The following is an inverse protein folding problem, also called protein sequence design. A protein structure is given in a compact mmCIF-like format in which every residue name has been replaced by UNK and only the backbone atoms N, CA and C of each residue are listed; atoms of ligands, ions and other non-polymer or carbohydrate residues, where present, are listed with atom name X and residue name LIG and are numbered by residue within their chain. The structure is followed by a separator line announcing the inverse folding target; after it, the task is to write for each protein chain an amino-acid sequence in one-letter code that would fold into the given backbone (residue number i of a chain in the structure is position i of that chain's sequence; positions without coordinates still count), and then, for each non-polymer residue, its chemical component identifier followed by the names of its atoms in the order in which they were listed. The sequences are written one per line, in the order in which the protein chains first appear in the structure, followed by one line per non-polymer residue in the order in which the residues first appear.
data_IF_498147262193
#
_entry.id   IF_498147262193
#
_cell.length_a   1.000
_cell.length_b   1.000
_cell.length_c   1.000
_cell.angle_alpha   90.00
_cell.angle_beta   90.00
_cell.angle_gamma   90.00
#
_symmetry.space_group_name_H-M   'P 1'
#
loop_
_entity.id
_entity.type
_entity.pdbx_description
1 polymer ?
#
# COMPACT_ATOMS: atom_id res chain seq x y z
N UNK A 1 14.09 -110.11 2.92
CA UNK A 1 13.28 -108.99 2.33
C UNK A 1 13.40 -107.72 2.21
N UNK A 2 13.74 -106.29 1.23
CA UNK A 2 13.65 -105.47 1.02
C UNK A 2 12.09 -104.66 1.10
N UNK A 3 11.75 -103.70 1.79
CA UNK A 3 11.29 -102.39 1.27
C UNK A 3 11.61 -101.17 2.35
N UNK A 4 12.69 -100.34 1.34
CA UNK A 4 12.35 -98.90 1.92
C UNK A 4 11.34 -98.40 1.59
N UNK A 5 10.57 -97.15 2.51
CA UNK A 5 9.56 -96.05 2.45
C UNK A 5 10.55 -95.14 2.00
N UNK A 6 10.19 -94.18 0.65
CA UNK A 6 10.97 -93.45 -0.06
C UNK A 6 10.42 -91.85 0.41
N UNK A 7 11.57 -91.16 0.56
CA UNK A 7 11.68 -89.78 0.24
C UNK A 7 10.03 -89.22 0.66
N UNK A 8 9.39 -87.98 1.24
CA UNK A 8 8.90 -87.28 0.27
C UNK A 8 9.33 -85.83 1.53
N UNK A 9 10.32 -85.36 0.84
CA UNK A 9 10.77 -83.78 1.00
C UNK A 9 9.92 -83.09 0.09
N UNK A 10 8.27 -82.68 0.79
CA UNK A 10 7.58 -81.72 0.26
C UNK A 10 8.42 -80.68 0.54
N UNK A 11 9.33 -80.24 -0.22
CA UNK A 11 9.89 -78.66 0.31
C UNK A 11 8.91 -77.87 -0.21
N UNK A 12 7.68 -77.47 0.26
CA UNK A 12 6.90 -76.22 0.06
C UNK A 12 7.92 -74.86 0.15
N UNK A 13 8.07 -74.70 -1.51
CA UNK A 13 8.26 -73.35 -1.97
C UNK A 13 7.13 -72.60 -1.25
N UNK A 14 7.43 -72.05 -0.44
CA UNK A 14 7.36 -70.32 0.13
C UNK A 14 7.53 -69.69 -1.24
N UNK A 15 6.46 -69.34 -2.49
CA UNK A 15 6.57 -68.92 -3.09
C UNK A 15 6.54 -66.74 -2.43
N UNK A 16 7.96 -66.38 -2.52
CA UNK A 16 8.32 -64.88 -1.72
C UNK A 16 7.38 -64.13 -2.68
N UNK A 17 6.13 -63.82 -3.10
CA UNK A 17 5.25 -63.35 -3.65
C UNK A 17 5.24 -62.10 -2.68
N UNK A 18 6.26 -61.78 -2.50
CA UNK A 18 6.86 -60.25 -1.36
C UNK A 18 7.93 -59.33 -1.95
N UNK A 19 7.99 -59.06 -2.96
CA UNK A 19 9.31 -58.37 -3.11
C UNK A 19 9.34 -56.62 -3.91
N UNK A 20 7.93 -56.23 -4.17
CA UNK A 20 7.70 -55.30 -5.15
C UNK A 20 6.78 -54.07 -4.62
N UNK A 21 6.24 -54.52 -3.12
CA UNK A 21 5.74 -53.82 -2.16
C UNK A 21 6.50 -52.64 -1.42
N UNK A 22 7.65 -52.82 -1.40
CA UNK A 22 8.78 -51.56 -0.46
C UNK A 22 9.04 -50.92 -1.15
N UNK A 23 9.16 -50.91 -2.82
CA UNK A 23 9.83 -49.75 -3.10
C UNK A 23 9.07 -48.73 -3.40
N UNK A 24 7.70 -48.81 -3.36
CA UNK A 24 6.78 -47.82 -3.35
C UNK A 24 7.28 -46.82 -2.07
N UNK A 25 6.98 -47.50 -1.20
CA UNK A 25 7.66 -47.39 0.22
C UNK A 25 9.01 -46.06 0.47
N UNK A 26 10.17 -46.31 -0.44
CA UNK A 26 11.20 -45.94 -0.53
C UNK A 26 11.15 -44.96 -1.69
N UNK A 27 10.32 -44.88 -2.35
CA UNK A 27 10.42 -44.10 -3.22
C UNK A 27 9.04 -42.31 -2.80
N UNK A 28 8.35 -42.68 -2.06
CA UNK A 28 7.59 -42.24 -1.26
C UNK A 28 8.06 -41.25 -0.07
N UNK A 29 9.00 -41.74 0.53
CA UNK A 29 10.09 -41.52 1.53
C UNK A 29 11.21 -40.17 0.97
N UNK A 30 11.40 -40.62 -0.37
CA UNK A 30 11.95 -39.69 -1.07
C UNK A 30 11.89 -38.62 -1.46
N UNK A 31 10.59 -38.91 -1.80
CA UNK A 31 9.61 -37.50 -2.39
C UNK A 31 9.51 -37.00 -1.20
N UNK A 32 8.89 -37.29 -0.12
CA UNK A 32 7.80 -36.37 1.08
C UNK A 32 8.72 -34.90 0.96
N UNK A 33 10.03 -34.59 1.37
CA UNK A 33 10.78 -33.59 1.55
C UNK A 33 10.86 -32.85 0.45
N UNK A 34 10.65 -33.12 -0.95
CA UNK A 34 9.86 -32.61 -2.18
C UNK A 34 9.01 -31.70 -2.15
N UNK A 35 7.73 -32.84 -1.51
CA UNK A 35 6.06 -32.21 -1.67
C UNK A 35 6.23 -31.13 -0.27
N UNK A 36 7.31 -31.35 0.95
CA UNK A 36 6.92 -30.46 1.96
C UNK A 36 7.22 -29.19 1.67
N UNK A 37 8.83 -29.01 0.70
CA UNK A 37 9.71 -28.03 0.26
C UNK A 37 8.77 -27.39 -0.08
N UNK A 38 7.93 -27.86 -1.29
CA UNK A 38 6.96 -26.93 -2.15
C UNK A 38 5.79 -26.26 -1.15
N UNK A 39 5.00 -26.87 -0.11
CA UNK A 39 4.63 -26.56 0.42
C UNK A 39 4.63 -25.04 1.36
N UNK A 40 6.10 -25.28 1.95
CA UNK A 40 6.73 -24.61 2.82
C UNK A 40 6.79 -23.39 1.61
N UNK A 41 7.05 -22.99 0.79
CA UNK A 41 6.70 -21.90 -0.42
C UNK A 41 5.60 -21.26 -0.57
N UNK A 42 5.15 -22.19 -0.71
CA UNK A 42 2.80 -21.90 -1.09
C UNK A 42 2.75 -20.90 0.34
N UNK A 43 2.84 -21.78 1.36
CA UNK A 43 2.42 -20.81 2.79
C UNK A 43 3.49 -19.79 3.24
N UNK A 44 5.09 -19.75 2.66
CA UNK A 44 5.88 -18.74 3.15
C UNK A 44 5.60 -17.17 1.94
N UNK A 45 5.02 -17.73 0.92
CA UNK A 45 4.64 -16.44 -0.28
C UNK A 45 3.37 -16.03 0.28
N UNK A 46 2.24 -16.87 0.28
CA UNK A 46 1.09 -16.32 0.56
C UNK A 46 0.81 -15.51 2.03
N UNK A 47 1.83 -15.74 3.19
CA UNK A 47 1.99 -14.55 4.01
C UNK A 47 2.55 -13.66 3.79
N UNK A 48 3.90 -13.56 2.61
CA UNK A 48 4.20 -12.16 2.46
C UNK A 48 3.65 -11.58 1.34
N UNK A 49 2.61 -12.29 0.59
CA UNK A 49 1.89 -11.51 -0.49
C UNK A 49 0.91 -10.59 0.64
N UNK A 50 0.48 -11.50 1.73
CA UNK A 50 -0.48 -10.67 2.60
C UNK A 50 -0.38 -9.25 3.65
N UNK A 51 0.80 -9.44 3.53
CA UNK A 51 1.62 -8.43 4.72
C UNK A 51 2.00 -7.78 3.70
N UNK A 52 2.30 -7.44 2.31
CA UNK A 52 2.67 -6.50 1.23
C UNK A 52 1.37 -5.69 0.78
N UNK A 53 0.33 -6.77 0.95
CA UNK A 53 -1.03 -5.65 1.05
C UNK A 53 -1.46 -4.82 1.65
N UNK A 54 -1.47 -5.49 3.03
CA UNK A 54 -1.51 -4.38 4.15
C UNK A 54 -0.26 -3.57 3.94
N UNK A 55 0.38 -3.46 3.74
CA UNK A 55 1.38 -2.41 3.83
C UNK A 55 1.68 -1.33 2.77
N UNK A 56 1.15 -1.74 1.75
CA UNK A 56 0.56 -1.01 0.50
C UNK A 56 -0.75 -0.18 1.28
N UNK A 57 -1.25 -0.91 1.77
CA UNK A 57 -3.09 -0.55 1.93
C UNK A 57 -2.69 0.91 3.11
N UNK A 58 -1.54 0.63 3.58
CA UNK A 58 -1.22 1.50 4.98
C UNK A 58 -0.47 2.83 4.37
N UNK A 59 0.35 2.58 3.18
CA UNK A 59 1.83 3.64 2.80
C UNK A 59 0.47 4.30 1.66
N UNK A 60 -0.50 3.74 1.14
CA UNK A 60 -1.77 4.72 0.31
C UNK A 60 -2.43 5.84 1.05
N UNK A 61 -3.09 5.18 2.38
CA UNK A 61 -3.32 6.04 3.13
C UNK A 61 -2.64 6.99 4.14
N UNK A 62 -1.41 6.62 4.40
CA UNK A 62 -0.54 7.58 4.89
C UNK A 62 -0.27 8.99 3.55
N UNK A 63 0.10 8.39 2.47
CA UNK A 63 0.63 9.10 1.51
C UNK A 63 -0.45 10.35 1.10
N UNK A 64 -1.57 9.56 1.29
CA UNK A 64 -2.80 10.47 0.76
C UNK A 64 -3.42 11.53 2.10
N UNK A 65 -3.12 11.06 3.27
CA UNK A 65 -3.40 11.97 4.42
C UNK A 65 -2.40 12.96 4.37
N UNK A 66 -0.94 12.45 4.18
CA UNK A 66 0.17 13.43 3.87
C UNK A 66 -0.22 14.33 3.27
N UNK A 67 -0.93 14.08 1.95
CA UNK A 67 -0.98 14.96 0.63
C UNK A 67 -2.42 16.36 1.13
N UNK A 68 -3.27 15.38 1.91
CA UNK A 68 -4.59 16.45 2.29
C UNK A 68 -4.12 17.85 3.23
N UNK A 69 -3.14 17.60 3.80
CA UNK A 69 -2.55 18.32 5.10
C UNK A 69 -1.70 19.64 4.65
N UNK A 70 -0.79 18.81 2.96
CA UNK A 70 -0.10 19.60 1.94
C UNK A 70 -1.09 20.82 2.00
N UNK A 71 -0.42 22.31 2.28
CA UNK A 71 -1.40 23.21 1.45
C UNK A 71 -0.82 23.75 0.09
N UNK A 72 0.07 23.17 -0.55
CA UNK A 72 0.64 23.57 -1.23
C UNK A 72 1.57 24.89 -1.58
N UNK A 73 1.71 25.62 -0.52
CA UNK A 73 2.32 26.64 -0.34
C UNK A 73 4.09 26.65 -0.02
N UNK A 74 4.25 25.36 0.51
CA UNK A 74 5.57 25.11 0.20
C UNK A 74 6.76 25.39 1.70
N UNK A 75 5.73 26.13 2.99
CA UNK A 75 6.15 26.03 3.75
C UNK A 75 7.05 25.23 4.49
N UNK A 76 8.49 25.11 5.27
CA UNK A 76 9.25 24.26 5.83
C UNK A 76 8.15 23.47 7.44
N UNK A 77 7.18 24.27 7.79
CA UNK A 77 6.26 24.52 8.90
C UNK A 77 5.11 23.24 8.44
N UNK A 78 5.02 23.12 7.14
CA UNK A 78 4.11 21.90 6.86
C UNK A 78 4.68 20.60 6.68
N UNK A 79 6.36 20.37 6.38
CA UNK A 79 6.75 19.36 6.40
C UNK A 79 6.67 18.75 7.51
N UNK A 80 6.48 19.20 8.47
CA UNK A 80 6.48 18.24 10.22
C UNK A 80 5.08 17.98 10.41
N UNK A 81 4.20 18.36 10.04
CA UNK A 81 2.89 18.67 10.58
C UNK A 81 2.49 17.17 9.34
N UNK A 82 2.66 17.26 8.14
CA UNK A 82 2.45 16.06 6.97
C UNK A 82 2.92 15.00 7.26
N UNK A 83 4.48 15.05 8.08
CA UNK A 83 5.20 13.49 8.15
C UNK A 83 4.23 13.06 9.73
N UNK A 84 3.83 13.96 10.51
CA UNK A 84 2.92 13.61 11.67
C UNK A 84 1.49 12.97 11.26
N UNK A 85 1.31 13.42 10.27
CA UNK A 85 0.08 13.06 9.92
C UNK A 85 0.00 11.80 9.76
N UNK A 86 1.30 11.64 8.41
CA UNK A 86 0.82 10.49 7.61
C UNK A 86 1.53 9.33 8.27
N UNK A 87 2.41 9.65 9.51
CA UNK A 87 2.54 8.55 10.34
C UNK A 87 1.50 8.25 11.27
N UNK A 88 0.92 8.97 11.57
CA UNK A 88 -0.66 9.17 12.32
C UNK A 88 -1.48 7.67 11.15
N UNK A 89 -1.84 8.26 10.32
CA UNK A 89 -2.48 7.30 9.67
C UNK A 89 -1.70 6.06 9.12
N UNK A 90 -0.80 5.68 9.05
CA UNK A 90 0.32 4.53 9.23
C UNK A 90 -0.03 3.46 10.11
N UNK A 91 -0.50 4.04 11.39
CA UNK A 91 -0.24 3.72 13.06
C UNK A 91 -2.18 3.44 13.20
N UNK A 92 -2.82 3.96 12.06
CA UNK A 92 -4.08 3.40 12.56
C UNK A 92 -4.19 2.33 11.38
N UNK A 93 -3.46 1.69 10.67
CA UNK A 93 -2.98 1.08 9.46
C UNK A 93 -2.40 -0.29 10.14
N UNK A 94 -2.04 -0.32 11.32
CA UNK A 94 -1.02 -0.99 12.24
C UNK A 94 0.07 -1.38 11.86
N UNK A 95 0.40 -0.15 11.16
CA UNK A 95 1.87 0.30 10.95
C UNK A 95 2.36 1.06 11.53
N UNK A 96 2.77 1.32 12.61
CA UNK A 96 2.90 2.43 13.62
C UNK A 96 4.69 2.50 13.67
N UNK A 97 5.38 3.78 13.35
CA UNK A 97 6.62 4.51 13.36
C UNK A 97 7.29 3.45 14.41
N UNK A 98 8.58 2.64 14.43
CA UNK A 98 9.20 2.01 15.09
C UNK A 98 8.59 0.83 16.15
N UNK A 99 7.14 0.34 15.52
CA UNK A 99 6.97 -1.05 15.51
C UNK A 99 8.06 -1.77 15.01
N UNK A 100 7.52 -3.14 15.75
CA UNK A 100 8.23 -4.89 16.16
C UNK A 100 8.45 -4.64 14.23
N UNK A 101 9.89 -4.45 13.99
CA UNK A 101 10.57 -5.07 12.26
C UNK A 101 9.71 -3.82 11.66
N UNK A 102 9.01 -2.38 11.67
CA UNK A 102 8.91 -1.55 10.90
C UNK A 102 9.37 -0.38 10.68
N UNK A 103 9.75 -0.27 9.66
CA UNK A 103 10.76 1.15 9.20
C UNK A 103 9.43 2.15 8.62
N UNK A 104 9.07 3.10 8.81
CA UNK A 104 8.22 4.36 8.01
C UNK A 104 9.32 5.51 7.40
N UNK A 105 9.51 5.71 6.45
CA UNK A 105 10.06 7.07 5.43
C UNK A 105 9.27 7.40 5.22
N UNK A 106 8.73 8.52 5.23
CA UNK A 106 8.20 9.73 4.90
C UNK A 106 8.63 10.51 4.42
N UNK A 107 9.02 11.30 2.84
CA UNK A 107 9.38 12.23 2.17
C UNK A 107 8.64 13.64 1.69
N UNK A 108 8.27 14.50 1.89
CA UNK A 108 7.38 15.33 1.44
C UNK A 108 7.99 15.75 0.49
N UNK A 109 8.00 15.61 -0.85
CA UNK A 109 8.85 15.94 -2.01
C UNK A 109 9.19 17.55 -2.20
N UNK A 110 10.53 17.84 -2.20
CA UNK A 110 11.06 19.19 -2.56
C UNK A 110 11.59 18.79 -4.04
N UNK A 111 11.13 19.16 -4.79
CA UNK A 111 11.46 19.33 -6.42
C UNK A 111 12.73 20.31 -6.45
N UNK A 112 13.58 19.51 -6.37
CA UNK A 112 14.56 20.61 -7.10
C UNK A 112 14.89 20.24 -8.29
N UNK A 113 15.07 21.54 -8.96
CA UNK A 113 15.22 21.58 -10.43
C UNK A 113 14.94 23.34 -10.60
N UNK A 114 16.03 24.04 -10.28
CA UNK A 114 15.84 25.39 -9.88
C UNK A 114 15.54 25.63 -8.49
N UNK A 115 16.50 25.79 -7.79
CA UNK A 115 16.13 26.62 -6.27
C UNK A 115 15.91 27.58 -6.63
N UNK A 116 14.50 28.10 -6.39
CA UNK A 116 13.44 28.91 -5.77
C UNK A 116 12.34 28.35 -5.10
N UNK A 117 11.53 27.75 -5.22
CA UNK A 117 10.22 27.01 -5.23
C UNK A 117 9.78 26.01 -4.58
N UNK A 118 10.21 25.60 -3.28
CA UNK A 118 9.80 24.31 -2.37
C UNK A 118 8.24 23.85 -2.87
N UNK A 119 8.10 23.54 -3.74
CA UNK A 119 6.71 22.90 -4.04
C UNK A 119 6.30 21.58 -3.18
N UNK A 120 5.63 21.86 -2.04
CA UNK A 120 5.19 20.53 -1.26
C UNK A 120 3.96 19.55 -1.70
N UNK A 121 3.69 20.20 -3.15
CA UNK A 121 2.61 19.29 -3.85
C UNK A 121 2.62 17.50 -3.53
N UNK A 122 3.73 17.34 -3.61
CA UNK A 122 3.58 15.85 -3.34
C UNK A 122 4.51 15.24 -2.26
N UNK A 123 3.99 13.91 -1.66
CA UNK A 123 4.32 13.23 -0.55
C UNK A 123 4.23 11.87 -1.02
N UNK A 124 5.65 11.48 -0.67
CA UNK A 124 6.09 9.86 -1.03
C UNK A 124 6.36 9.01 1.02
N UNK A 125 5.24 8.15 0.55
CA UNK A 125 5.35 7.71 1.89
C UNK A 125 6.36 5.91 1.25
N UNK A 126 6.77 5.48 2.31
CA UNK A 126 7.66 4.46 2.03
C UNK A 126 7.84 3.22 3.35
N UNK A 127 6.74 2.10 3.18
CA UNK A 127 6.50 1.72 4.61
C UNK A 127 7.35 0.06 4.35
N UNK A 128 8.15 -0.23 4.97
CA UNK A 128 9.06 -1.58 5.55
C UNK A 128 8.80 -2.30 7.04
N UNK A 129 8.29 -3.46 6.57
CA UNK A 129 7.85 -4.66 6.96
C UNK A 129 8.97 -5.88 7.28
N UNK A 130 9.57 -6.41 8.25
CA UNK A 130 10.59 -7.39 8.83
C UNK A 130 9.31 -9.01 9.14
N UNK A 131 8.99 -9.24 7.90
CA UNK A 131 7.62 -10.34 7.67
C UNK A 131 8.10 -12.02 8.28
N UNK A 132 7.69 -12.19 9.45
CA UNK A 132 7.57 -13.69 10.03
C UNK A 132 7.00 -14.87 9.16
N UNK A 133 8.21 -14.79 8.44
CA UNK A 133 7.80 -16.35 7.58
C UNK A 133 8.13 -17.47 8.18
N UNK A 134 7.34 -18.94 8.14
CA UNK A 134 7.23 -20.07 8.86
C UNK A 134 8.72 -20.92 8.75
N UNK A 135 8.43 -21.66 7.58
CA UNK A 135 9.50 -22.27 6.65
C UNK A 135 11.24 -21.73 6.68
N UNK A 136 11.08 -20.69 5.91
CA UNK A 136 12.62 -19.73 6.12
C UNK A 136 13.60 -20.32 6.87
N UNK A 137 12.82 -19.76 8.58
CA UNK A 137 14.44 -20.27 9.14
C UNK A 137 14.65 -21.62 9.73
N UNK A 138 14.05 -22.53 9.68
CA UNK A 138 13.86 -23.68 9.75
C UNK A 138 15.08 -23.92 8.83
N UNK A 139 14.49 -23.85 7.27
CA UNK A 139 15.25 -24.27 6.28
C UNK A 139 16.92 -23.41 6.40
N UNK A 140 16.79 -22.38 6.81
CA UNK A 140 18.23 -21.92 7.34
C UNK A 140 18.98 -22.61 8.44
N UNK A 141 18.26 -23.13 9.54
CA UNK A 141 18.73 -23.57 10.52
C UNK A 141 19.16 -25.27 10.01
N UNK A 142 18.57 -26.32 9.09
CA UNK A 142 18.98 -26.96 8.57
C UNK A 142 19.81 -27.21 7.75
N UNK A 143 20.11 -25.78 6.67
CA UNK A 143 21.74 -25.46 5.94
C UNK A 143 22.50 -25.29 6.58
N UNK A 144 22.35 -24.55 8.21
CA UNK A 144 23.98 -24.27 8.99
C UNK A 144 24.25 -25.60 9.43
N UNK A 145 23.07 -26.13 9.26
CA UNK A 145 23.68 -27.77 10.56
C UNK A 145 24.73 -28.45 9.30
N UNK A 146 24.60 -28.28 8.40
CA UNK A 146 25.03 -29.00 7.01
C UNK A 146 26.55 -28.41 6.62
N UNK A 147 27.05 -26.95 7.42
CA UNK A 147 28.34 -26.19 7.32
C UNK A 147 27.52 -25.13 6.23
N UNK A 148 26.77 -25.03 5.92
CA UNK A 148 26.47 -23.39 4.95
C UNK A 148 25.97 -22.59 5.27
N UNK A 149 27.27 -22.03 6.84
CA UNK A 149 27.08 -21.07 7.28
C UNK A 149 27.23 -19.42 6.69
N UNK A 150 27.47 -19.09 5.59
CA UNK A 150 27.87 -17.92 4.70
C UNK A 150 26.25 -17.28 4.76
N UNK A 151 26.47 -15.55 4.96
CA UNK A 151 25.46 -15.00 5.27
C UNK A 151 24.27 -14.48 4.39
N UNK A 152 24.63 -15.36 2.72
CA UNK A 152 23.93 -15.17 1.36
C UNK A 152 23.10 -16.46 1.90
N UNK A 153 23.05 -17.12 2.65
CA UNK A 153 22.03 -18.33 3.14
C UNK A 153 20.59 -18.41 3.63
N UNK A 154 20.23 -16.80 4.00
CA UNK A 154 19.63 -16.24 4.97
C UNK A 154 18.65 -15.51 3.86
N UNK A 155 17.58 -16.01 4.08
CA UNK A 155 16.31 -15.71 3.11
C UNK A 155 16.50 -14.47 3.25
N UNK A 156 16.01 -13.31 2.47
CA UNK A 156 15.51 -11.89 2.63
C UNK A 156 14.17 -12.09 3.08
N UNK A 157 13.55 -11.21 4.23
CA UNK A 157 12.08 -11.41 4.99
C UNK A 157 12.03 -9.65 4.93
N UNK A 158 12.14 -8.89 3.97
CA UNK A 158 11.95 -7.50 4.03
C UNK A 158 11.12 -7.30 3.41
N UNK A 159 9.63 -6.54 3.68
CA UNK A 159 8.51 -6.55 2.33
C UNK A 159 8.83 -5.20 2.22
N UNK A 160 8.39 -3.92 1.34
CA UNK A 160 8.76 -2.81 1.33
C UNK A 160 7.98 -2.03 0.28
N UNK A 161 6.99 -1.43 0.70
CA UNK A 161 5.82 -1.21 0.06
C UNK A 161 5.60 0.68 -0.35
N UNK A 162 5.82 1.22 -1.00
CA UNK A 162 5.83 2.23 -1.45
C UNK A 162 4.36 3.00 -2.08
N UNK A 163 4.25 4.44 -1.93
CA UNK A 163 2.87 5.23 -2.67
C UNK A 163 3.55 6.76 -2.54
N UNK A 164 2.99 7.32 -3.34
CA UNK A 164 3.01 8.73 -3.91
C UNK A 164 1.87 9.43 -4.30
N UNK A 165 1.39 10.33 -3.13
CA UNK A 165 0.30 11.25 -2.94
C UNK A 165 0.09 12.56 -3.63
N UNK A 166 -0.39 13.31 -4.41
CA UNK A 166 -0.10 14.95 -5.07
C UNK A 166 -1.34 15.33 -4.80
N UNK A 167 -1.59 16.74 -4.24
CA UNK A 167 -2.72 17.49 -4.13
C UNK A 167 -2.29 18.41 -5.19
N UNK A 168 -3.25 18.58 -5.82
CA UNK A 168 -3.35 19.76 -6.69
C UNK A 168 -3.69 21.27 -6.22
N UNK A 169 -3.42 22.08 -6.43
CA UNK A 169 -3.57 23.06 -5.07
C UNK A 169 -4.71 24.20 -6.37
N UNK A 170 -5.06 24.83 -5.52
CA UNK A 170 -6.22 26.06 -6.14
C UNK A 170 -5.82 27.13 -7.45
N UNK A 171 -6.10 26.95 -8.13
CA UNK A 171 -6.09 27.98 -9.42
C UNK A 171 -6.83 29.10 -8.95
N UNK A 172 -6.06 30.83 -8.44
CA UNK A 172 -6.55 31.93 -8.41
C UNK A 172 -6.78 32.27 -9.75
N UNK A 173 -8.06 31.70 -9.68
CA UNK A 173 -9.00 32.50 -11.01
C UNK A 173 -9.16 33.55 -11.03
N UNK A 174 -7.86 34.52 -11.22
CA UNK A 174 -8.07 35.78 -11.76
C UNK A 174 -9.34 36.16 -12.97
N UNK A 175 -9.69 36.75 -12.40
CA UNK A 175 -11.02 36.89 -13.38
C UNK A 175 -11.13 38.94 -13.98
N UNK A 176 -10.28 39.26 -14.45
CA UNK A 176 -9.88 40.57 -14.76
C UNK A 176 -11.29 40.93 -14.83
N UNK A 177 -12.04 42.25 -14.17
CA UNK A 177 -12.65 43.28 -14.33
C UNK A 177 -13.16 43.37 -13.18
N UNK A 178 -13.97 44.47 -13.04
CA UNK A 178 -14.80 45.04 -11.78
C UNK A 178 -16.12 44.36 -11.53
N UNK A 179 -16.05 42.96 -11.63
CA UNK A 179 -17.09 41.69 -11.45
C UNK A 179 -16.82 41.75 -9.82
N UNK A 180 -17.38 41.93 -8.87
CA UNK A 180 -17.82 41.99 -7.59
C UNK A 180 -16.96 41.67 -6.66
N UNK A 181 -16.08 42.64 -6.70
CA UNK A 181 -15.08 42.62 -5.28
C UNK A 181 -14.84 44.06 -5.04
N UNK A 182 -15.34 44.52 -3.66
CA UNK A 182 -14.20 45.78 -3.07
C UNK A 182 -12.84 44.86 -2.06
N UNK A 183 -11.83 44.77 -2.50
CA UNK A 183 -10.74 44.58 -2.58
C UNK A 183 -10.23 43.09 -2.30
N UNK A 184 -9.47 42.72 -2.94
CA UNK A 184 -9.02 41.45 -3.01
C UNK A 184 -8.15 40.44 -1.85
N UNK A 185 -7.93 41.83 -0.66
CA UNK A 185 -7.53 41.18 0.71
C UNK A 185 -8.49 40.90 1.50
N UNK A 186 -9.48 41.37 1.67
CA UNK A 186 -10.83 41.76 2.96
C UNK A 186 -11.41 40.65 2.86
N UNK A 187 -12.14 39.68 1.87
CA UNK A 187 -13.27 39.12 1.40
C UNK A 187 -13.61 38.25 1.01
N UNK A 188 -14.15 37.20 0.74
CA UNK A 188 -13.95 35.66 -0.15
C UNK A 188 -15.22 36.57 -1.34
N UNK A 189 -14.95 36.52 -2.51
CA UNK A 189 -15.80 36.84 -3.38
C UNK A 189 -16.98 36.03 -3.94
N UNK A 190 -18.16 36.23 -3.66
CA UNK A 190 -19.68 35.49 -3.79
C UNK A 190 -20.10 35.16 -5.20
N UNK A 191 -19.65 33.98 -5.41
CA UNK A 191 -20.54 33.43 -6.88
C UNK A 191 -21.94 33.78 -6.53
N UNK A 192 -22.37 34.81 -7.28
CA UNK A 192 -23.55 35.21 -7.95
C UNK A 192 -24.81 34.78 -6.67
N UNK A 193 -25.26 35.55 -5.82
CA UNK A 193 -26.41 35.81 -5.33
C UNK A 193 -27.70 35.91 -6.51
N UNK A 194 -28.03 34.86 -7.12
CA UNK A 194 -30.00 35.17 -7.84
C UNK A 194 -30.85 34.70 -6.59
N UNK A 195 -31.41 35.92 -6.86
CA UNK A 195 -32.88 36.32 -6.54
C UNK A 195 -33.54 37.44 -6.72
N UNK A 196 -34.87 37.47 -6.84
CA UNK A 196 -35.83 38.97 -7.40
C UNK A 196 -35.15 40.64 -6.76
N UNK A 197 -34.50 40.51 -5.33
CA UNK A 197 -34.08 41.37 -4.67
C UNK A 197 -32.79 41.72 -4.54
N UNK A 198 -31.79 40.92 -5.47
CA UNK A 198 -30.42 40.52 -6.15
C UNK A 198 -30.46 41.70 -7.26
N UNK A 199 -29.62 43.05 -7.17
CA UNK A 199 -29.00 44.18 -8.11
C UNK A 199 -29.08 43.15 -9.50
N UNK A 200 -28.79 44.04 -10.51
CA UNK A 200 -28.80 43.59 -11.72
C UNK A 200 -27.29 43.54 -12.14
N UNK A 201 -26.92 42.89 -12.79
CA UNK A 201 -25.68 42.02 -12.63
C UNK A 201 -25.69 41.83 -14.61
N UNK A 202 -24.55 42.39 -15.35
CA UNK A 202 -24.78 41.93 -17.21
C UNK A 202 -24.70 40.53 -17.72
N UNK A 203 -25.53 39.80 -16.96
CA UNK A 203 -25.47 38.41 -17.47
C UNK A 203 -26.48 37.95 -17.18
N UNK A 204 -27.64 37.90 -16.21
CA UNK A 204 -28.37 38.00 -15.21
C UNK A 204 -29.55 37.41 -16.21
N UNK A 205 -29.96 35.97 -16.38
CA UNK A 205 -31.11 35.59 -17.35
C UNK A 205 -32.46 35.69 -16.89
N UNK A 206 -32.45 36.83 -15.84
CA UNK A 206 -33.89 37.16 -14.73
C UNK A 206 -33.45 38.88 -14.50
N UNK A 207 -34.94 39.39 -15.26
CA UNK A 207 -34.93 40.78 -14.84
C UNK A 207 -35.18 40.46 -13.03
N UNK A 208 -33.98 41.02 -12.87
CA UNK A 208 -34.41 41.69 -11.33
C UNK A 208 -34.81 43.00 -10.73
N UNK A 209 -35.06 43.25 -9.28
CA UNK A 209 -35.66 44.26 -8.98
C UNK A 209 -35.30 45.58 -8.80
N UNK A 210 -33.53 45.32 -8.78
CA UNK A 210 -32.87 46.32 -8.32
C UNK A 210 -31.86 46.64 -9.36
N UNK A 211 -31.40 47.82 -10.32
CA UNK A 211 -30.19 48.01 -10.93
C UNK A 211 -29.41 47.99 -10.16
N UNK A 212 -27.86 48.06 -10.72
CA UNK A 212 -26.72 47.86 -9.89
C UNK A 212 -26.09 49.20 -8.82
N UNK A 213 -27.11 50.11 -9.43
CA UNK A 213 -26.62 51.47 -8.71
C UNK A 213 -27.80 51.48 -7.49
N UNK A 214 -28.63 50.50 -6.72
CA UNK A 214 -30.13 50.39 -6.04
C UNK A 214 -31.27 50.86 -6.33
N UNK A 215 -31.06 51.53 -7.75
CA UNK A 215 -32.39 52.19 -8.18
C UNK A 215 -33.40 50.80 -8.92
N UNK A 216 -34.57 51.18 -8.82
CA UNK A 216 -35.74 50.24 -8.82
C UNK A 216 -35.75 50.06 -10.59
N UNK A 217 -35.08 49.08 -10.93
CA UNK A 217 -35.50 48.27 -12.35
C UNK A 217 -36.80 48.60 -13.08
N UNK A 218 -36.50 49.88 -14.16
CA UNK A 218 -37.72 49.70 -15.04
C UNK A 218 -38.31 48.93 -15.85
N UNK A 219 -37.28 47.59 -16.07
CA UNK A 219 -37.93 46.30 -16.78
C UNK A 219 -37.51 45.23 -16.03
N UNK A 220 -38.16 45.25 -14.75
CA UNK A 220 -38.58 44.48 -13.91
C UNK A 220 -40.39 43.85 -14.00
N UNK A 221 -40.05 42.85 -14.80
CA UNK A 221 -40.93 42.23 -14.83
C UNK A 221 -41.58 40.90 -13.99
N UNK A 222 -42.36 40.93 -13.31
CA UNK A 222 -42.02 39.74 -11.52
C UNK A 222 -43.09 38.27 -12.13
#
# INVERSE_FOLDING_TARGET
MNTTSPFSILGGRKRLRSRRRGISLVLFTLSMPMIFGCLAIVIDMGNLYNIRARTQRAADAAALAGALVSDGTGSSANSTTIISTAKTYCGFNQFPEGGQGITLTVQPSTNTGNATTVSTDRVRVVVQQQATVFFAPIMEGLLKNIGLNNAAVQFSRKVSSEATAERIGSLPLKIPGFYGIADPNVTPANLSVFGPYAEYQWGDPFSVKYLQDGTINTEYNP
#
